data_IF_569466321204
#
_entry.id   IF_569466321204
#
_cell.length_a   1.000
_cell.length_b   1.000
_cell.length_c   1.000
_cell.angle_alpha   90.00
_cell.angle_beta   90.00
_cell.angle_gamma   90.00
#
_symmetry.space_group_name_H-M   'P 1'
#
loop_
_entity.id
_entity.type
_entity.pdbx_description
1 polymer ?
#
# COMPACT_ATOMS: atom_id res chain seq x y z
N UNK A 1 5.18 7.95 4.27
CA UNK A 1 5.62 9.36 4.49
C UNK A 1 6.50 9.53 5.46
N UNK A 2 7.10 11.09 5.00
CA UNK A 2 8.04 11.91 5.98
C UNK A 2 7.31 12.14 7.31
N UNK A 3 7.97 11.64 8.36
CA UNK A 3 7.25 12.25 9.78
C UNK A 3 8.78 13.41 9.96
N UNK A 4 7.66 14.52 10.31
CA UNK A 4 8.96 15.48 10.59
C UNK A 4 9.23 15.61 12.38
N UNK A 5 10.74 16.36 13.11
CA UNK A 5 10.43 16.56 14.44
C UNK A 5 11.07 17.48 14.60
N UNK A 6 11.23 18.25 15.84
CA UNK A 6 11.81 19.11 16.76
C UNK A 6 12.86 17.87 17.65
N UNK A 7 14.31 18.32 17.32
CA UNK A 7 15.26 17.76 18.44
C UNK A 7 15.68 18.80 19.58
N UNK A 8 14.98 17.98 20.50
CA UNK A 8 14.97 19.88 21.14
C UNK A 8 16.41 19.78 22.47
N UNK A 9 17.51 18.50 21.72
CA UNK A 9 18.46 18.91 22.83
C UNK A 9 19.09 19.71 21.59
N UNK A 10 19.31 19.20 20.22
CA UNK A 10 20.29 19.97 19.15
C UNK A 10 19.85 21.29 18.48
N UNK A 11 18.16 21.59 18.75
CA UNK A 11 17.49 22.51 18.94
C UNK A 11 17.13 22.63 17.36
N UNK A 12 17.24 21.22 16.25
CA UNK A 12 16.77 21.37 15.07
C UNK A 12 15.90 20.70 14.28
N UNK A 13 15.32 20.92 13.28
CA UNK A 13 14.32 20.33 12.18
C UNK A 13 14.76 19.65 12.02
N UNK A 14 14.02 18.10 12.19
CA UNK A 14 14.67 17.20 11.54
C UNK A 14 13.50 16.48 10.90
N UNK A 15 13.75 15.38 9.67
CA UNK A 15 13.00 14.60 9.15
C UNK A 15 13.48 13.05 9.00
N UNK A 16 12.11 12.04 9.24
CA UNK A 16 12.47 10.73 9.28
C UNK A 16 11.12 9.90 8.06
N UNK A 17 11.89 9.02 7.76
CA UNK A 17 11.02 8.34 6.80
C UNK A 17 10.94 7.14 6.71
N UNK A 18 10.49 6.27 6.07
CA UNK A 18 10.01 4.81 6.17
C UNK A 18 11.06 4.16 4.98
N UNK A 19 11.86 3.05 5.08
CA UNK A 19 12.74 2.51 3.77
C UNK A 19 12.22 0.79 4.07
N UNK A 20 11.23 -0.09 3.89
CA UNK A 20 10.72 -1.16 4.37
C UNK A 20 11.49 -2.09 5.59
N UNK A 21 12.09 -1.67 6.08
CA UNK A 21 12.94 -2.01 7.40
C UNK A 21 13.20 -1.14 8.51
N UNK A 22 13.03 -0.15 8.42
CA UNK A 22 13.06 0.89 9.24
C UNK A 22 13.48 2.46 8.52
N UNK A 23 13.61 2.96 9.61
CA UNK A 23 13.38 4.61 8.96
C UNK A 23 15.28 5.20 8.80
N UNK A 24 14.86 6.27 7.79
CA UNK A 24 15.79 6.39 7.56
C UNK A 24 15.66 8.33 8.16
N UNK A 25 17.14 9.10 8.84
CA UNK A 25 16.35 10.51 9.18
C UNK A 25 17.57 11.70 9.29
N UNK A 26 17.19 12.74 8.65
CA UNK A 26 18.32 13.61 8.14
C UNK A 26 17.62 15.19 8.89
N UNK A 27 18.89 15.87 9.36
CA UNK A 27 18.63 17.45 9.58
C UNK A 27 18.41 18.56 8.57
N UNK A 28 17.05 19.13 8.83
CA UNK A 28 16.77 19.96 7.50
C UNK A 28 17.42 21.52 8.03
N UNK A 29 17.52 21.52 9.47
CA UNK A 29 17.64 23.05 9.68
C UNK A 29 18.15 22.84 11.33
N UNK A 30 19.49 23.84 11.69
CA UNK A 30 19.64 24.18 13.30
C UNK A 30 18.79 25.48 13.28
N UNK A 31 18.55 25.52 14.22
CA UNK A 31 16.69 26.76 14.82
C UNK A 31 17.81 27.59 15.34
N UNK A 32 17.70 28.92 15.18
CA UNK A 32 17.83 30.37 16.63
C UNK A 32 17.26 29.68 17.34
N UNK A 33 18.07 29.91 18.78
CA UNK A 33 17.45 29.17 20.23
C UNK A 33 16.22 30.35 20.71
N UNK A 34 16.39 31.40 20.07
CA UNK A 34 15.28 32.50 20.43
C UNK A 34 14.08 32.27 19.56
N UNK A 35 13.98 31.10 18.68
CA UNK A 35 12.74 30.63 17.81
C UNK A 35 11.76 30.08 18.74
N UNK A 36 10.47 29.95 19.39
CA UNK A 36 9.96 29.38 20.27
C UNK A 36 9.57 28.24 19.77
N UNK A 37 9.58 26.71 20.91
CA UNK A 37 8.77 25.69 20.56
C UNK A 37 7.54 25.70 19.89
N UNK A 38 7.04 26.77 20.58
CA UNK A 38 5.26 26.34 19.93
C UNK A 38 5.74 26.65 18.08
N UNK A 39 6.14 27.44 17.75
CA UNK A 39 5.89 28.23 16.25
C UNK A 39 7.14 27.08 15.86
N UNK A 40 7.68 25.91 16.34
CA UNK A 40 8.49 24.78 15.50
C UNK A 40 7.44 23.95 15.63
N UNK A 41 7.10 23.47 16.44
CA UNK A 41 6.08 22.21 16.49
C UNK A 41 4.81 22.19 15.49
N UNK A 42 4.56 23.65 15.36
CA UNK A 42 3.47 24.12 14.14
C UNK A 42 3.95 24.35 13.31
N UNK A 43 5.53 24.41 12.90
CA UNK A 43 6.21 23.80 11.29
C UNK A 43 6.62 22.47 11.19
N UNK A 44 6.77 22.00 11.98
CA UNK A 44 6.69 20.69 12.22
C UNK A 44 5.38 19.54 11.71
N UNK A 45 4.35 20.10 12.39
CA UNK A 45 3.11 19.52 12.01
C UNK A 45 2.50 19.98 10.87
N UNK A 46 2.73 20.85 10.20
CA UNK A 46 2.09 21.35 8.78
C UNK A 46 2.92 20.19 8.36
N UNK A 47 4.42 20.43 8.17
CA UNK A 47 5.22 19.57 7.16
C UNK A 47 4.79 18.21 7.18
N UNK A 48 4.44 17.72 8.46
CA UNK A 48 3.81 16.11 8.50
C UNK A 48 2.68 16.23 7.93
N UNK A 49 1.88 17.16 8.02
CA UNK A 49 0.59 16.98 7.24
C UNK A 49 0.81 17.33 5.55
N UNK A 50 1.63 18.20 4.49
CA UNK A 50 2.14 18.45 3.59
C UNK A 50 2.69 16.82 2.86
N UNK A 51 3.66 16.49 3.76
CA UNK A 51 4.05 15.26 3.32
C UNK A 51 3.02 13.89 2.97
N UNK A 52 2.16 13.87 3.80
CA UNK A 52 1.02 13.01 4.26
C UNK A 52 0.14 13.34 2.89
N UNK A 53 -0.16 14.47 2.24
CA UNK A 53 -0.89 15.18 1.53
C UNK A 53 -0.29 14.61 0.19
N UNK A 54 0.64 14.95 0.09
CA UNK A 54 1.39 14.85 -1.01
C UNK A 54 1.96 13.16 -1.12
N UNK A 55 2.25 12.33 -0.32
CA UNK A 55 2.10 10.48 -0.61
C UNK A 55 0.97 10.06 -0.88
N UNK A 56 -0.20 10.58 -0.37
CA UNK A 56 -1.19 10.87 -0.61
C UNK A 56 -1.87 10.37 -2.37
N UNK A 57 -1.55 11.34 -3.04
CA UNK A 57 -1.32 11.35 -4.64
C UNK A 57 -0.57 10.48 -5.28
N UNK A 58 0.24 10.01 -4.29
CA UNK A 58 1.09 8.61 -5.07
C UNK A 58 0.43 7.51 -4.55
N UNK A 59 -0.14 6.88 -3.66
CA UNK A 59 -1.15 6.17 -3.17
C UNK A 59 -2.60 5.97 -3.64
N UNK A 60 -2.65 7.03 -4.16
CA UNK A 60 -4.45 7.51 -4.96
C UNK A 60 -4.12 8.26 -6.06
N UNK A 61 -3.99 7.34 -7.51
CA UNK A 61 -3.38 7.95 -8.66
C UNK A 61 -4.91 8.12 -9.32
N UNK A 62 -5.02 9.03 -10.19
CA UNK A 62 -6.06 10.04 -10.80
C UNK A 62 -6.86 8.16 -11.37
N UNK A 63 -5.67 7.35 -12.17
CA UNK A 63 -5.60 6.49 -13.12
C UNK A 63 -6.23 5.72 -12.25
N UNK A 64 -6.27 5.62 -10.58
CA UNK A 64 -7.04 3.92 -10.09
C UNK A 64 -8.33 4.16 -9.76
N UNK A 65 -8.87 5.53 -9.88
CA UNK A 65 -10.96 6.34 -9.76
C UNK A 65 -10.99 5.19 -11.04
N UNK A 66 -12.51 4.93 -10.52
CA UNK A 66 -13.22 4.55 -11.56
C UNK A 66 -13.60 5.29 -12.58
N UNK A 67 -13.41 7.16 -12.49
CA UNK A 67 -13.82 7.90 -13.69
C UNK A 67 -13.15 9.27 -13.24
N UNK A 68 -12.70 9.88 -14.27
CA UNK A 68 -11.76 11.05 -14.61
C UNK A 68 -12.95 12.04 -14.82
N UNK A 69 -14.53 12.18 -14.75
CA UNK A 69 -15.09 13.25 -15.63
C UNK A 69 -14.70 13.98 -14.21
N UNK A 70 -15.58 15.39 -14.58
CA UNK A 70 -15.48 16.83 -13.53
C UNK A 70 -16.61 16.69 -12.44
N UNK A 71 -15.72 16.71 -11.65
CA UNK A 71 -16.24 16.68 -9.90
C UNK A 71 -16.31 15.20 -9.54
N UNK A 72 -15.77 14.07 -10.22
CA UNK A 72 -15.70 13.00 -9.81
C UNK A 72 -14.45 12.91 -8.75
N UNK A 73 -14.03 11.85 -8.16
CA UNK A 73 -13.01 11.63 -7.77
C UNK A 73 -11.46 11.69 -8.11
N UNK A 74 -11.93 11.08 -9.38
CA UNK A 74 -10.17 10.78 -10.47
C UNK A 74 -9.89 12.41 -10.43
N UNK A 75 -10.97 13.46 -11.10
CA UNK A 75 -10.43 14.20 -11.40
C UNK A 75 -10.37 15.09 -10.06
N UNK A 76 -10.45 15.03 -8.88
CA UNK A 76 -10.09 15.60 -7.45
C UNK A 76 -8.44 15.27 -7.44
N UNK A 77 -8.45 13.64 -7.93
CA UNK A 77 -7.17 12.86 -7.77
C UNK A 77 -5.82 14.13 -8.56
N UNK A 78 -6.28 14.11 -9.78
CA UNK A 78 -5.74 14.87 -10.82
C UNK A 78 -4.84 16.32 -10.17
N UNK A 79 -6.70 17.22 -10.04
CA UNK A 79 -6.17 18.59 -9.33
C UNK A 79 -5.24 18.48 -7.91
N UNK A 80 -5.17 17.28 -7.59
CA UNK A 80 -4.40 17.19 -6.01
C UNK A 80 -2.89 17.25 -6.80
N UNK A 81 -2.41 16.44 -7.73
CA UNK A 81 -1.47 16.19 -8.33
C UNK A 81 -0.50 17.47 -9.01
N UNK A 82 -1.52 18.03 -9.77
CA UNK A 82 -1.82 19.23 -10.48
C UNK A 82 -0.93 20.44 -9.46
N UNK A 83 -1.78 20.57 -8.33
CA UNK A 83 -1.06 21.60 -7.37
C UNK A 83 0.37 21.71 -6.70
N UNK A 84 1.14 20.51 -7.21
CA UNK A 84 2.63 20.57 -6.97
C UNK A 84 3.05 21.61 -7.33
N UNK A 85 2.92 22.27 -9.05
CA UNK A 85 2.84 22.96 -9.18
C UNK A 85 3.20 24.39 -8.82
N UNK A 86 2.40 25.02 -7.57
CA UNK A 86 1.73 25.89 -6.74
C UNK A 86 2.77 25.69 -5.73
N UNK A 87 2.89 24.43 -5.06
CA UNK A 87 3.79 24.08 -3.65
C UNK A 87 4.73 25.22 -3.42
N UNK A 88 5.50 24.97 -4.48
CA UNK A 88 6.50 26.17 -3.48
C UNK A 88 6.02 27.91 -3.68
N UNK A 89 4.95 27.69 -4.58
CA UNK A 89 4.42 29.86 -4.40
C UNK A 89 3.49 29.62 -2.66
N UNK A 90 3.03 28.76 -2.49
CA UNK A 90 2.43 28.75 -1.52
C UNK A 90 3.04 28.98 0.00
N UNK A 91 4.35 28.06 0.01
CA UNK A 91 5.23 28.40 0.90
C UNK A 91 5.87 29.48 1.07
N UNK A 92 6.04 30.09 0.37
CA UNK A 92 6.68 31.65 -0.06
C UNK A 92 5.86 32.86 0.54
N UNK A 93 4.85 32.50 -0.33
CA UNK A 93 3.47 33.28 -0.25
C UNK A 93 2.27 32.87 0.25
N UNK A 94 2.03 32.48 1.71
CA UNK A 94 1.07 32.04 1.89
C UNK A 94 -0.31 32.79 2.25
N UNK A 95 -0.96 32.09 2.10
CA UNK A 95 -2.97 32.84 2.67
C UNK A 95 -2.66 33.41 3.97
N UNK A 96 -2.03 34.82 4.14
CA UNK A 96 -2.00 35.39 5.85
C UNK A 96 -3.69 35.71 5.88
N UNK A 97 -3.55 35.44 7.58
CA UNK A 97 -5.09 36.41 7.55
C UNK A 97 -5.12 37.90 7.39
N UNK A 98 -6.70 38.44 6.68
CA UNK A 98 -6.56 39.62 6.37
C UNK A 98 -8.06 40.04 6.49
N UNK A 99 -8.09 41.22 7.40
CA UNK A 99 -9.54 41.58 8.13
C UNK A 99 -10.29 40.40 8.61
N UNK A 100 -9.69 39.69 9.76
CA UNK A 100 -10.21 38.72 10.52
C UNK A 100 -10.70 37.47 10.01
N UNK A 101 -10.06 37.13 8.22
CA UNK A 101 -10.90 36.06 7.77
C UNK A 101 -9.46 35.37 7.14
N UNK A 102 -9.60 34.00 6.88
CA UNK A 102 -8.48 33.44 5.82
C UNK A 102 -9.09 32.89 4.77
N UNK A 103 -8.23 32.91 3.82
CA UNK A 103 -8.85 32.05 2.36
C UNK A 103 -8.21 30.87 2.69
N UNK A 104 -8.52 29.49 2.77
CA UNK A 104 -8.04 28.61 2.46
C UNK A 104 -8.62 27.86 1.24
N UNK A 105 -7.41 27.15 0.71
CA UNK A 105 -7.82 26.40 -0.38
C UNK A 105 -8.81 25.03 -0.18
N UNK A 106 -9.17 24.56 -1.27
CA UNK A 106 -10.38 23.57 -1.90
C UNK A 106 -9.20 21.91 -1.73
N UNK A 107 -8.54 22.20 -2.19
CA UNK A 107 -7.42 21.44 -2.36
C UNK A 107 -6.24 21.28 -1.60
N UNK A 108 -6.62 20.05 -0.82
CA UNK A 108 -5.36 19.49 0.58
C UNK A 108 -4.03 19.76 0.48
N UNK A 109 -3.36 19.52 -0.65
CA UNK A 109 -1.72 19.91 -1.23
C UNK A 109 -1.28 21.29 -1.03
N UNK A 110 -2.56 22.17 -1.27
CA UNK A 110 -1.95 23.38 -1.37
C UNK A 110 -2.29 23.90 -0.39
N UNK A 111 -3.48 23.75 0.31
CA UNK A 111 -3.97 24.33 1.57
C UNK A 111 -2.33 23.81 2.62
N UNK A 112 -2.39 22.43 2.67
CA UNK A 112 -0.91 22.00 3.73
C UNK A 112 0.24 22.93 3.58
N UNK A 113 0.63 23.26 2.25
CA UNK A 113 1.73 24.08 1.80
C UNK A 113 1.61 25.78 2.16
N UNK A 114 0.17 26.12 1.64
CA UNK A 114 -0.04 27.67 2.61
C UNK A 114 0.03 27.18 4.45
N UNK A 115 -0.20 26.30 4.98
CA UNK A 115 0.07 25.88 6.51
C UNK A 115 1.66 25.96 6.66
N UNK A 116 2.35 25.37 6.13
CA UNK A 116 3.78 25.44 6.34
C UNK A 116 4.18 27.06 5.95
N UNK A 117 3.74 27.38 5.11
CA UNK A 117 4.33 28.79 4.67
C UNK A 117 3.60 30.29 6.04
N UNK A 118 2.57 29.67 6.70
CA UNK A 118 2.05 30.61 7.46
C UNK A 118 3.22 29.95 8.98
N UNK A 119 3.72 29.01 8.63
CA UNK A 119 4.18 28.83 9.79
C UNK A 119 5.87 29.35 10.22
N UNK A 120 6.39 29.42 8.58
CA UNK A 120 7.48 29.62 8.03
C UNK A 120 7.65 30.89 8.26
N UNK A 121 6.37 32.33 8.23
CA UNK A 121 6.10 33.43 7.91
C UNK A 121 5.53 34.08 9.40
N UNK A 122 5.49 32.95 10.24
CA UNK A 122 5.25 33.28 11.80
C UNK A 122 6.72 33.83 12.75
N UNK A 123 7.41 32.16 12.04
CA UNK A 123 9.35 32.08 12.72
C UNK A 123 9.95 33.69 11.74
N UNK A 124 9.70 33.98 11.01
CA UNK A 124 10.29 35.06 9.94
C UNK A 124 11.55 34.85 10.21
N UNK A 125 12.25 33.89 9.45
CA UNK A 125 13.53 33.69 9.40
C UNK A 125 13.71 33.24 8.12
N UNK A 126 14.28 33.86 6.93
CA UNK A 126 14.83 33.54 5.78
C UNK A 126 15.61 32.68 5.14
N UNK A 127 16.33 32.21 6.48
CA UNK A 127 17.40 31.21 6.30
C UNK A 127 16.49 30.03 6.25
N UNK A 128 15.78 29.61 7.19
CA UNK A 128 15.20 28.32 7.73
C UNK A 128 14.37 28.05 6.46
N UNK A 129 13.34 28.81 6.11
CA UNK A 129 12.87 29.53 4.89
C UNK A 129 13.14 28.61 3.76
N UNK A 130 14.09 28.91 2.71
CA UNK A 130 14.77 28.93 2.17
C UNK A 130 14.97 27.05 2.31
N UNK A 131 15.62 26.59 3.59
CA UNK A 131 15.73 25.14 3.85
C UNK A 131 14.76 24.41 3.67
N UNK A 132 13.40 25.02 4.38
CA UNK A 132 12.29 24.21 4.05
C UNK A 132 11.55 23.99 2.57
N UNK A 133 11.88 25.45 2.17
CA UNK A 133 11.59 25.07 0.53
C UNK A 133 12.32 23.80 -0.09
N UNK A 134 13.78 23.60 0.23
CA UNK A 134 14.51 22.85 -0.72
C UNK A 134 14.12 21.40 -0.13
N UNK A 135 14.27 21.26 1.11
CA UNK A 135 13.13 19.95 1.60
C UNK A 135 11.77 19.56 1.05
N UNK A 136 10.70 20.06 1.01
CA UNK A 136 9.94 20.14 0.20
C UNK A 136 9.76 19.76 -1.43
N UNK A 137 10.72 20.72 -2.16
CA UNK A 137 10.85 20.62 -3.33
C UNK A 137 11.57 18.42 -3.58
N UNK A 138 12.58 18.17 -2.08
CA UNK A 138 12.97 16.90 -2.41
C UNK A 138 11.86 15.97 -2.17
N UNK A 139 11.00 15.91 -1.38
CA UNK A 139 9.62 15.42 -1.05
C UNK A 139 8.77 15.08 -2.17
N UNK A 140 8.83 16.29 -2.92
CA UNK A 140 7.84 16.13 -4.09
C UNK A 140 8.68 15.56 -5.48
N UNK A 141 9.81 15.84 -5.23
CA UNK A 141 10.55 14.98 -6.34
C UNK A 141 10.96 13.12 -6.24
N UNK A 142 10.38 13.26 -4.92
CA UNK A 142 10.65 11.49 -4.30
C UNK A 142 9.21 10.99 -4.62
N UNK A 143 8.14 11.67 -4.52
CA UNK A 143 7.01 10.96 -4.93
C UNK A 143 6.99 10.84 -6.71
N UNK A 144 7.49 11.73 -7.38
CA UNK A 144 7.79 11.79 -8.96
C UNK A 144 8.49 10.63 -9.35
N UNK A 145 9.61 10.31 -8.31
CA UNK A 145 10.79 8.97 -8.75
C UNK A 145 9.76 7.90 -8.71
N UNK A 146 9.24 7.43 -7.66
CA UNK A 146 8.32 6.70 -6.60
C UNK A 146 7.05 6.53 -8.21
N UNK A 147 6.66 7.37 -8.86
CA UNK A 147 5.39 7.30 -9.74
C UNK A 147 6.02 6.85 -10.86
N UNK A 148 7.58 6.88 -11.49
CA UNK A 148 8.26 6.16 -12.10
C UNK A 148 8.47 4.54 -12.13
N UNK A 149 8.65 4.32 -10.95
CA UNK A 149 9.45 3.00 -10.69
C UNK A 149 10.67 3.32 -9.98
N UNK A 150 10.95 4.19 -9.64
CA UNK A 150 12.35 4.37 -9.12
C UNK A 150 12.58 4.91 -7.58
N UNK A 151 12.50 3.51 -6.49
CA UNK A 151 12.82 3.41 -5.37
C UNK A 151 13.95 3.40 -4.89
N UNK A 152 14.49 5.07 -4.97
CA UNK A 152 15.75 5.23 -4.06
C UNK A 152 15.94 6.73 -3.08
N UNK A 153 17.29 6.71 -2.37
CA UNK A 153 17.08 7.66 -1.45
C UNK A 153 15.52 8.16 -0.71
N UNK A 154 14.85 9.23 -0.85
CA UNK A 154 13.95 9.65 -0.28
C UNK A 154 12.51 8.69 -0.35
N UNK A 155 12.49 8.38 -2.89
CA UNK A 155 11.25 7.35 -3.11
C UNK A 155 11.21 6.24 -2.21
N UNK A 156 11.93 5.62 -1.92
CA UNK A 156 11.70 4.51 -0.81
C UNK A 156 10.86 3.99 -0.26
N UNK A 157 10.41 5.19 0.47
CA UNK A 157 8.95 5.53 1.16
C UNK A 157 8.03 4.61 0.46
N UNK A 158 7.61 4.70 -0.63
CA UNK A 158 6.88 3.61 -1.55
C UNK A 158 6.73 2.45 -1.08
N UNK A 159 7.85 1.76 -0.63
CA UNK A 159 7.92 0.17 -0.45
C UNK A 159 7.08 0.17 0.84
N UNK A 160 7.07 0.90 1.88
CA UNK A 160 5.64 0.71 3.23
C UNK A 160 4.44 1.17 2.95
N UNK A 161 4.47 1.41 1.55
CA UNK A 161 2.99 2.49 1.40
C UNK A 161 2.23 1.33 0.21
N UNK A 162 0.92 0.62 0.69
CA UNK A 162 0.15 0.52 -0.31
C UNK A 162 -0.90 1.57 -1.59
N UNK A 163 -0.35 1.12 -2.66
CA UNK A 163 -1.38 1.72 -3.66
C UNK A 163 -2.07 1.10 -4.42
N UNK A 164 -3.31 2.08 -4.90
CA UNK A 164 -4.50 1.62 -5.36
C UNK A 164 -4.27 0.90 -6.46
N UNK A 165 -3.23 1.15 -7.62
CA UNK A 165 -3.02 0.66 -8.92
C UNK A 165 -1.46 0.14 -8.48
N UNK A 166 -1.00 -0.10 -9.80
CA UNK A 166 1.01 -0.84 -9.77
C UNK A 166 1.14 -0.24 -10.87
N UNK A 167 2.76 0.55 -10.44
CA UNK A 167 3.58 0.20 -11.57
C UNK A 167 3.82 -0.66 -12.21
N UNK A 168 3.51 -0.85 -13.58
CA UNK A 168 4.38 -2.14 -14.35
C UNK A 168 5.94 -2.60 -14.45
N UNK A 169 6.38 -1.97 -14.41
CA UNK A 169 7.91 -1.49 -14.35
C UNK A 169 7.95 -2.87 -12.84
N UNK A 170 7.44 -2.02 -12.44
CA UNK A 170 7.86 -2.71 -10.62
C UNK A 170 7.14 -4.11 -10.43
N UNK A 171 5.98 -4.53 -11.51
CA UNK A 171 5.36 -5.62 -11.56
C UNK A 171 6.62 -6.83 -12.11
N UNK A 172 6.45 -6.02 -13.33
CA UNK A 172 8.15 -7.02 -13.85
C UNK A 172 8.98 -7.18 -13.07
N UNK A 173 9.84 -6.33 -12.27
CA UNK A 173 10.68 -6.29 -11.05
C UNK A 173 10.19 -7.61 -10.44
N UNK A 174 9.34 -7.35 -9.90
CA UNK A 174 9.06 -8.55 -9.04
C UNK A 174 8.55 -10.08 -9.33
N UNK A 175 8.13 -9.70 -10.83
CA UNK A 175 8.19 -11.29 -11.31
C UNK A 175 9.35 -11.53 -11.97
N UNK A 176 10.85 -10.73 -12.15
CA UNK A 176 11.98 -11.54 -12.13
C UNK A 176 13.12 -11.86 -10.55
N UNK A 177 12.29 -11.41 -9.80
CA UNK A 177 12.62 -11.99 -8.62
C UNK A 177 12.27 -13.32 -8.30
N UNK A 178 10.89 -13.39 -8.35
CA UNK A 178 9.95 -14.39 -8.10
C UNK A 178 10.33 -16.05 -9.32
N UNK A 179 10.89 -15.49 -10.52
CA UNK A 179 11.54 -16.51 -11.46
C UNK A 179 12.64 -17.02 -10.71
N UNK A 180 13.30 -16.11 -9.70
CA UNK A 180 14.94 -16.68 -9.45
C UNK A 180 14.15 -17.36 -8.11
N UNK A 181 13.30 -16.80 -6.99
CA UNK A 181 12.81 -17.85 -6.07
C UNK A 181 11.26 -17.84 -5.94
N UNK A 182 10.51 -19.03 -6.46
CA UNK A 182 9.21 -18.74 -6.52
C UNK A 182 8.23 -18.83 -5.20
N UNK A 183 9.55 -19.64 -4.12
CA UNK A 183 9.01 -19.31 -2.13
C UNK A 183 9.37 -17.47 -1.90
N UNK A 184 9.49 -16.94 -2.71
CA UNK A 184 9.82 -15.36 -2.17
C UNK A 184 11.14 -15.00 -1.70
N UNK A 185 11.81 -13.49 -1.89
CA UNK A 185 12.76 -12.90 -1.70
C UNK A 185 12.58 -11.92 -0.50
N UNK A 186 13.60 -11.85 0.14
CA UNK A 186 13.39 -10.40 1.34
C UNK A 186 13.58 -9.09 -0.07
N UNK A 187 13.53 -9.00 -0.80
CA UNK A 187 13.79 -7.98 -1.96
C UNK A 187 12.39 -7.99 -2.42
N UNK A 188 11.49 -8.35 -2.11
CA UNK A 188 9.67 -7.82 -2.81
C UNK A 188 9.51 -7.48 -1.21
N UNK A 189 10.10 -7.37 -0.24
CA UNK A 189 9.37 -6.49 0.84
C UNK A 189 10.26 -4.86 1.17
N UNK A 190 11.48 -4.68 0.50
CA UNK A 190 12.53 -4.00 0.17
C UNK A 190 13.04 -2.99 -0.55
N UNK A 191 13.00 -3.58 -1.74
CA UNK A 191 13.07 -2.76 -2.80
C UNK A 191 12.39 -2.31 -3.78
N UNK A 192 10.70 -2.91 -3.90
CA UNK A 192 9.98 -2.81 -4.43
C UNK A 192 8.74 -2.17 -4.04
N UNK A 193 7.77 -1.83 -4.49
CA UNK A 193 6.38 -1.65 -4.41
C UNK A 193 5.43 -2.52 -4.21
N UNK A 194 4.66 -2.52 -2.63
CA UNK A 194 4.27 -3.94 -2.00
C UNK A 194 2.65 -4.44 -3.01
N UNK A 195 2.49 -3.59 -3.74
CA UNK A 195 1.12 -4.01 -4.99
C UNK A 195 1.42 -4.36 -5.86
N UNK A 196 2.79 -4.02 -6.17
CA UNK A 196 3.51 -4.62 -7.60
C UNK A 196 3.62 -6.04 -7.04
N UNK A 197 4.52 -6.50 -5.89
CA UNK A 197 4.87 -7.05 -5.61
C UNK A 197 3.57 -8.55 -5.27
N UNK A 198 2.78 -7.88 -4.65
CA UNK A 198 1.55 -8.87 -4.78
C UNK A 198 0.95 -9.54 -6.10
N UNK A 199 0.71 -8.48 -7.01
CA UNK A 199 0.76 -8.49 -8.17
C UNK A 199 1.18 -9.98 -9.14
N UNK A 200 2.44 -10.27 -8.65
CA UNK A 200 3.46 -11.03 -9.15
C UNK A 200 3.10 -12.06 -8.36
N UNK A 201 3.07 -12.37 -7.28
CA UNK A 201 3.33 -13.37 -6.24
C UNK A 201 1.56 -14.21 -6.31
N UNK A 202 0.29 -12.80 -6.87
CA UNK A 202 -0.54 -13.50 -7.07
C UNK A 202 -0.63 -14.42 -8.53
N UNK A 203 0.13 -13.93 -9.39
CA UNK A 203 0.66 -15.28 -10.80
C UNK A 203 1.19 -16.47 -10.79
N UNK A 204 2.60 -15.93 -9.87
CA UNK A 204 3.12 -17.10 -9.04
C UNK A 204 2.49 -18.40 -8.41
N UNK A 205 1.24 -17.70 -7.85
CA UNK A 205 0.60 -18.27 -7.01
C UNK A 205 -0.62 -19.52 -7.67
N UNK A 206 -0.89 -19.36 -8.65
CA UNK A 206 -2.07 -19.71 -9.82
C UNK A 206 -0.93 -20.27 -10.19
N UNK A 207 0.27 -20.32 -10.91
CA UNK A 207 1.33 -21.42 -11.30
C UNK A 207 1.76 -22.51 -10.23
N UNK A 208 1.74 -21.83 -8.71
CA UNK A 208 2.24 -23.29 -8.08
C UNK A 208 1.02 -24.51 -7.54
N UNK A 209 -0.38 -23.45 -7.59
CA UNK A 209 -1.57 -24.30 -7.20
C UNK A 209 -1.88 -24.97 -8.65
N UNK A 210 -1.37 -24.37 -9.58
CA UNK A 210 -2.31 -25.42 -11.04
C UNK A 210 -0.67 -27.09 -11.06
N UNK A 211 0.56 -26.50 -10.80
CA UNK A 211 1.49 -27.58 -10.56
C UNK A 211 1.10 -28.79 -9.46
N UNK A 212 0.49 -28.38 -8.30
CA UNK A 212 0.89 -28.67 -7.33
C UNK A 212 -0.79 -29.55 -7.25
N UNK A 213 -2.28 -28.98 -8.27
CA UNK A 213 -3.24 -29.43 -8.43
C UNK A 213 -3.07 -30.82 -9.51
N UNK A 214 -1.98 -30.76 -10.63
CA UNK A 214 -1.63 -31.80 -11.11
C UNK A 214 -0.57 -32.93 -10.66
N UNK A 215 -0.28 -32.40 -9.23
CA UNK A 215 0.47 -33.54 -8.81
C UNK A 215 -0.30 -34.36 -7.79
N UNK A 216 -0.92 -33.76 -6.61
CA UNK A 216 -1.69 -33.92 -5.72
C UNK A 216 -3.37 -34.45 -6.50
N UNK A 217 -4.09 -34.36 -7.18
CA UNK A 217 -5.43 -34.20 -7.70
C UNK A 217 -6.10 -33.35 -7.13
N UNK A 218 -5.89 -32.74 -5.97
CA UNK A 218 -6.88 -31.66 -5.66
C UNK A 218 -6.77 -30.22 -6.24
N UNK A 219 -8.54 -29.66 -6.15
CA UNK A 219 -8.92 -28.40 -6.76
C UNK A 219 -7.88 -27.32 -6.39
N UNK A 220 -7.13 -26.55 -7.02
CA UNK A 220 -6.60 -25.15 -6.42
C UNK A 220 -6.51 -24.44 -4.97
N UNK A 221 -7.98 -24.32 -4.93
CA UNK A 221 -8.31 -23.79 -3.72
C UNK A 221 -8.50 -24.36 -2.57
N UNK A 222 -9.01 -26.10 -2.36
CA UNK A 222 -8.41 -26.78 -1.50
C UNK A 222 -6.95 -27.16 -1.34
N UNK A 223 -6.36 -26.87 -2.22
CA UNK A 223 -4.75 -27.09 -1.93
C UNK A 223 -4.36 -26.06 -0.68
N UNK A 224 -4.60 -24.67 -0.65
CA UNK A 224 -4.32 -23.79 0.52
C UNK A 224 -4.98 -24.10 1.83
N UNK A 225 -6.49 -24.89 1.99
CA UNK A 225 -7.04 -25.17 2.81
C UNK A 225 -6.57 -26.52 3.40
N UNK A 226 -5.72 -27.35 2.67
CA UNK A 226 -5.43 -28.49 3.36
C UNK A 226 -3.77 -28.44 3.95
N UNK A 227 -2.74 -27.52 2.87
CA UNK A 227 -1.56 -27.14 3.70
C UNK A 227 -1.84 -26.49 5.21
N UNK A 228 -2.74 -25.73 5.87
CA UNK A 228 -2.74 -25.00 6.61
C UNK A 228 -2.99 -26.95 8.18
N UNK A 229 -3.36 -27.43 7.35
CA UNK A 229 -3.31 -29.19 8.53
C UNK A 229 -1.66 -29.42 8.09
N UNK A 230 -0.90 -28.57 7.69
CA UNK A 230 0.08 -29.48 7.99
C UNK A 230 1.62 -28.41 8.51
N UNK A 231 1.13 -27.13 7.83
CA UNK A 231 1.91 -26.09 8.90
C UNK A 231 0.87 -24.67 9.10
N UNK A 232 0.73 -24.10 9.90
CA UNK A 232 -0.59 -23.13 10.16
C UNK A 232 0.11 -21.97 9.31
N UNK A 233 -0.93 -21.73 8.04
CA UNK A 233 -0.54 -20.66 7.41
C UNK A 233 -2.09 -20.20 7.07
N UNK A 234 -1.70 -18.68 6.65
CA UNK A 234 -2.72 -17.66 5.58
C UNK A 234 -3.54 -18.59 4.98
N UNK A 235 -4.49 -18.84 4.83
CA UNK A 235 -5.35 -19.65 3.93
C UNK A 235 -6.63 -19.12 3.21
N UNK A 236 -7.34 -18.13 4.04
CA UNK A 236 -8.03 -16.93 3.55
C UNK A 236 -8.06 -16.68 2.46
N UNK A 237 -6.98 -15.44 2.93
CA UNK A 237 -6.90 -14.48 1.27
C UNK A 237 -6.19 -15.60 0.37
N UNK A 238 -5.48 -16.17 0.11
CA UNK A 238 -4.81 -16.77 -1.22
C UNK A 238 -6.01 -17.88 -1.65
N UNK A 239 -7.33 -18.00 -0.80
CA UNK A 239 -7.98 -19.04 -1.62
C UNK A 239 -9.17 -17.96 -2.34
N UNK A 240 -9.60 -16.50 -1.29
CA UNK A 240 -10.18 -15.43 -1.91
C UNK A 240 -9.77 -15.31 -3.75
N UNK A 241 -7.86 -15.09 -3.40
CA UNK A 241 -7.59 -14.43 -4.99
C UNK A 241 -7.63 -16.12 -6.12
N UNK A 242 -7.19 -16.89 -5.68
CA UNK A 242 -7.23 -18.35 -6.10
C UNK A 242 -8.85 -18.22 -6.77
N UNK A 243 -10.01 -18.28 -6.00
CA UNK A 243 -11.42 -18.00 -6.42
C UNK A 243 -11.50 -16.92 -7.39
N UNK A 244 -11.45 -15.33 -7.75
CA UNK A 244 -10.95 -14.41 -8.28
C UNK A 244 -10.51 -14.63 -9.43
N UNK A 245 -9.32 -15.23 -9.80
CA UNK A 245 -8.58 -15.81 -11.22
C UNK A 245 -9.87 -16.86 -11.47
N UNK A 246 -10.24 -17.60 -10.76
CA UNK A 246 -11.44 -18.87 -11.20
C UNK A 246 -12.37 -18.32 -12.26
N UNK A 247 -12.73 -16.74 -11.14
CA UNK A 247 -14.38 -15.78 -11.92
C UNK A 247 -13.56 -15.76 -13.32
N UNK A 248 -11.77 -15.30 -13.80
CA UNK A 248 -11.67 -14.59 -14.69
C UNK A 248 -10.63 -13.29 -14.32
N UNK A 249 -11.17 -13.10 -13.69
CA UNK A 249 -10.18 -11.72 -13.16
C UNK A 249 -8.41 -11.72 -13.45
N UNK A 250 -7.85 -11.28 -13.71
CA UNK A 250 -6.31 -10.96 -14.47
C UNK A 250 -5.97 -10.73 -12.82
N UNK A 251 -4.27 -10.98 -12.20
CA UNK A 251 -3.64 -10.79 -11.32
C UNK A 251 -3.39 -9.47 -11.14
N UNK A 252 -3.76 -8.47 -12.25
CA UNK A 252 -3.72 -7.11 -11.49
C UNK A 252 -5.41 -6.86 -11.14
N UNK A 253 -6.10 -6.97 -11.57
CA UNK A 253 -7.26 -6.45 -11.01
C UNK A 253 -7.67 -7.24 -9.86
N UNK A 254 -7.67 -8.11 -9.65
CA UNK A 254 -7.54 -9.59 -8.24
C UNK A 254 -7.43 -8.59 -7.48
N UNK A 255 -5.40 -8.30 -7.53
CA UNK A 255 -5.16 -7.56 -6.50
C UNK A 255 -5.18 -6.18 -6.20
N UNK A 256 -5.51 -5.28 -7.38
CA UNK A 256 -5.75 -3.82 -7.00
C UNK A 256 -7.01 -3.76 -6.41
N UNK A 257 -8.15 -4.65 -6.38
CA UNK A 257 -9.27 -4.83 -6.29
C UNK A 257 -9.27 -4.83 -4.64
N UNK A 258 -8.54 -5.99 -4.00
CA UNK A 258 -8.46 -6.28 -2.20
C UNK A 258 -8.19 -5.16 -2.10
N UNK A 259 -6.83 -4.33 -2.61
CA UNK A 259 -5.98 -3.40 -1.94
C UNK A 259 -6.85 -1.86 -1.96
N UNK A 260 -7.45 -1.97 -2.97
CA UNK A 260 -8.59 -0.46 -2.77
C UNK A 260 -9.71 -0.77 -2.01
N UNK A 261 -10.04 -2.27 -1.82
CA UNK A 261 -10.91 -2.56 -0.60
C UNK A 261 -10.58 -2.29 0.39
N UNK A 262 -9.31 -2.58 0.93
CA UNK A 262 -8.74 -2.74 2.39
C UNK A 262 -8.59 -0.82 2.60
N UNK A 263 -7.77 -0.26 1.59
CA UNK A 263 -7.68 0.96 1.98
C UNK A 263 -9.24 1.95 1.98
N UNK A 264 -9.99 1.40 1.27
CA UNK A 264 -11.64 1.94 1.89
C UNK A 264 -11.72 1.90 2.71
N UNK A 265 -11.80 0.64 3.50
CA UNK A 265 -11.70 0.38 4.85
C UNK A 265 -10.84 1.43 5.62
N UNK A 266 -9.63 1.30 5.52
CA UNK A 266 -8.82 2.36 6.69
C UNK A 266 -9.32 3.39 6.36
N UNK A 267 -9.96 4.35 5.12
CA UNK A 267 -10.59 5.24 5.01
C UNK A 267 -12.21 5.27 6.42
N UNK A 268 -12.43 3.97 6.92
CA UNK A 268 -13.88 4.39 7.38
C UNK A 268 -14.65 4.41 6.70
N UNK A 269 -14.46 3.86 5.64
CA UNK A 269 -15.76 3.81 4.33
C UNK A 269 -16.26 1.78 4.29
N UNK A 270 -17.34 1.91 4.11
CA UNK A 270 -17.54 0.44 4.04
C UNK A 270 -17.27 -0.30 2.27
N UNK A 271 -16.38 -0.93 1.79
CA UNK A 271 -15.72 -1.05 0.13
C UNK A 271 -17.10 -1.52 -0.10
N UNK A 272 -17.59 -2.54 -0.05
CA UNK A 272 -18.67 -3.42 -0.90
C UNK A 272 -19.60 -3.24 0.23
N UNK A 273 -20.83 -2.64 0.45
CA UNK A 273 -22.01 -2.92 0.93
C UNK A 273 -23.28 -4.32 0.82
N UNK A 274 -23.28 -4.09 -0.45
CA UNK A 274 -24.15 -5.30 -1.29
C UNK A 274 -23.07 -6.63 -0.27
N UNK A 275 -21.88 -6.75 -0.68
CA UNK A 275 -21.05 -8.08 0.00
C UNK A 275 -21.16 -8.19 1.09
N UNK A 276 -21.07 -7.11 2.15
CA UNK A 276 -21.51 -7.28 3.84
C UNK A 276 -22.43 -7.65 3.78
N UNK A 277 -24.08 -7.13 3.86
CA UNK A 277 -24.94 -7.65 3.53
C UNK A 277 -25.28 -8.80 3.14
N UNK A 278 -24.97 -9.44 2.48
CA UNK A 278 -25.08 -11.40 1.66
C UNK A 278 -24.21 -11.71 2.97
N UNK A 279 -22.97 -11.39 3.33
CA UNK A 279 -22.03 -11.86 4.23
C UNK A 279 -23.21 -12.37 5.57
N UNK A 280 -23.83 -11.14 6.01
CA UNK A 280 -24.38 -11.18 7.02
C UNK A 280 -25.88 -11.76 6.70
N UNK A 281 -26.43 -11.83 5.66
CA UNK A 281 -27.49 -12.65 5.52
C UNK A 281 -27.64 -14.35 5.95
N UNK A 282 -25.87 -14.63 4.90
CA UNK A 282 -25.32 -15.68 5.27
C UNK A 282 -25.10 -16.41 6.59
N UNK A 283 -24.83 -15.05 7.42
CA UNK A 283 -24.60 -15.49 8.59
C UNK A 283 -25.52 -16.18 9.49
N UNK A 284 -26.44 -15.30 9.26
CA UNK A 284 -28.14 -15.24 9.77
C UNK A 284 -28.64 -16.58 9.65
N UNK A 285 -28.49 -17.21 8.21
CA UNK A 285 -29.25 -18.19 7.51
C UNK A 285 -28.68 -19.38 8.13
N UNK A 286 -27.36 -19.42 8.35
CA UNK A 286 -26.31 -20.31 9.06
C UNK A 286 -26.94 -21.07 10.70
N UNK A 287 -27.08 -19.61 11.04
CA UNK A 287 -27.00 -19.73 12.50
C UNK A 287 -28.92 -19.98 12.91
N UNK A 288 -29.31 -20.05 11.92
CA UNK A 288 -30.75 -20.48 12.04
C UNK A 288 -31.28 -21.85 11.62
N UNK A 289 -30.19 -22.20 10.76
CA UNK A 289 -30.11 -23.83 10.27
C UNK A 289 -29.58 -24.59 11.33
N UNK A 290 -28.58 -24.31 12.04
CA UNK A 290 -28.38 -25.02 13.38
C UNK A 290 -29.18 -24.55 14.60
N UNK A 291 -29.77 -23.25 14.51
CA UNK A 291 -30.77 -23.40 15.93
C UNK A 291 -29.90 -22.37 17.04
N UNK A 292 -28.94 -22.34 16.81
CA UNK A 292 -27.89 -21.65 17.90
C UNK A 292 -27.97 -19.94 17.84
N UNK A 293 -27.73 -19.48 18.88
CA UNK A 293 -28.23 -18.31 18.81
C UNK A 293 -26.37 -17.52 19.37
N UNK A 294 -25.61 -18.57 19.75
CA UNK A 294 -24.41 -17.78 20.25
C UNK A 294 -23.84 -18.17 18.73
N UNK A 295 -23.72 -18.86 17.44
CA UNK A 295 -23.49 -18.99 16.90
C UNK A 295 -23.29 -17.87 15.80
N UNK A 296 -24.73 -17.67 15.49
CA UNK A 296 -24.95 -15.71 15.02
C UNK A 296 -24.08 -14.89 15.69
N UNK A 297 -23.60 -14.82 17.22
CA UNK A 297 -23.12 -14.21 17.69
C UNK A 297 -21.34 -14.00 17.44
N UNK A 298 -21.15 -15.45 17.22
CA UNK A 298 -19.92 -15.47 16.81
C UNK A 298 -19.20 -15.24 15.45
N UNK A 299 -20.31 -15.96 14.25
CA UNK A 299 -19.94 -15.48 13.11
C UNK A 299 -20.34 -13.81 12.61
N UNK A 300 -20.96 -13.41 13.33
CA UNK A 300 -21.11 -11.55 13.31
C UNK A 300 -19.87 -11.09 13.89
N UNK A 301 -18.98 -11.66 14.98
CA UNK A 301 -17.82 -10.64 15.36
C UNK A 301 -17.22 -11.41 14.48
N UNK A 302 -17.07 -12.20 13.51
CA UNK A 302 -15.71 -12.66 13.11
C UNK A 302 -15.95 -12.00 11.56
N UNK A 303 -17.14 -11.33 11.04
CA UNK A 303 -17.05 -10.60 9.78
C UNK A 303 -16.16 -9.30 9.81
N UNK A 304 -15.69 -9.27 8.71
CA UNK A 304 -14.64 -7.83 8.58
C UNK A 304 -15.25 -7.47 7.22
N UNK A 305 -14.93 -6.18 7.33
CA UNK A 305 -15.11 -5.12 6.02
C UNK A 305 -14.44 -4.99 5.29
N UNK A 306 -12.82 -5.92 5.16
CA UNK A 306 -12.08 -6.40 4.19
C UNK A 306 -11.59 -7.63 4.66
N UNK A 307 -10.65 -8.67 3.62
CA UNK A 307 -10.12 -9.95 4.22
C UNK A 307 -8.64 -9.03 4.69
N UNK A 308 -8.45 -8.24 4.11
CA UNK A 308 -6.76 -7.69 4.39
C UNK A 308 -6.58 -6.80 5.86
N UNK A 309 -5.77 -6.72 6.47
CA UNK A 309 -4.92 -5.57 7.44
C UNK A 309 -5.01 -4.39 6.70
N UNK A 310 -6.17 -3.47 7.03
CA UNK A 310 -6.17 -2.00 6.59
C UNK A 310 -5.49 -0.81 6.71
N UNK A 311 -4.59 -1.28 7.75
CA UNK A 311 -3.01 -0.38 8.22
C UNK A 311 -1.99 -0.76 7.09
N UNK A 312 -1.81 -1.72 6.33
CA UNK A 312 -0.95 -2.11 5.08
C UNK A 312 -0.98 -3.02 4.50
N UNK A 313 -1.97 -2.93 3.66
CA UNK A 313 -3.31 -4.24 2.86
C UNK A 313 -1.88 -4.60 1.61
N UNK A 314 -1.69 -4.25 1.27
CA UNK A 314 -0.40 -4.42 0.08
C UNK A 314 0.83 -5.48 0.64
N UNK A 315 1.18 -5.12 1.72
CA UNK A 315 2.00 -6.11 2.13
C UNK A 315 1.58 -7.27 3.09
N UNK A 316 0.33 -6.98 3.24
CA UNK A 316 -0.51 -7.99 4.07
C UNK A 316 -0.50 -9.25 3.24
N UNK A 317 -1.37 -8.48 1.90
CA UNK A 317 -1.84 -9.94 0.75
C UNK A 317 -0.31 -10.18 0.22
N UNK A 318 0.65 -10.01 0.52
CA UNK A 318 1.90 -10.11 -0.05
C UNK A 318 2.12 -11.13 0.85
N UNK A 319 2.94 -11.21 1.91
CA UNK A 319 2.92 -12.35 2.85
C UNK A 319 2.08 -13.53 2.82
N UNK A 320 0.68 -13.18 2.90
CA UNK A 320 -0.24 -14.08 2.81
C UNK A 320 -0.28 -15.00 1.25
N UNK A 321 0.43 -13.94 0.09
CA UNK A 321 0.37 -14.66 -1.00
C UNK A 321 1.46 -15.78 -1.18
N UNK A 322 2.54 -15.17 -0.44
CA UNK A 322 3.68 -16.20 -0.20
C UNK A 322 3.64 -17.61 0.52
N UNK A 323 3.02 -17.26 1.63
CA UNK A 323 2.12 -18.54 2.10
C UNK A 323 1.41 -19.66 1.85
N UNK A 324 0.80 -18.82 0.36
CA UNK A 324 0.05 -19.97 -0.20
C UNK A 324 0.95 -20.37 -1.54
N UNK A 325 1.95 -19.70 -1.72
CA UNK A 325 3.13 -20.63 -2.56
C UNK A 325 3.76 -21.52 -1.59
N UNK A 326 3.97 -20.93 -0.18
CA UNK A 326 4.54 -22.21 0.13
C UNK A 326 3.51 -23.55 0.72
N UNK A 327 2.37 -23.26 1.23
CA UNK A 327 1.10 -24.23 1.08
C UNK A 327 1.28 -25.19 0.10
N UNK A 328 1.24 -24.65 -1.12
CA UNK A 328 1.42 -25.48 -2.49
C UNK A 328 2.72 -26.36 -2.58
N UNK A 329 3.78 -26.10 -2.36
CA UNK A 329 5.12 -26.57 -2.05
C UNK A 329 4.82 -27.81 -0.85
N UNK A 330 4.72 -27.55 0.16
CA UNK A 330 3.99 -28.32 1.20
C UNK A 330 2.85 -29.87 0.81
N UNK A 331 2.38 -29.21 0.32
CA UNK A 331 1.21 -30.14 -0.20
C UNK A 331 2.17 -31.29 -1.60
N UNK A 332 3.03 -30.67 -2.54
CA UNK A 332 3.55 -30.99 -3.77
C UNK A 332 4.32 -31.84 -2.93
N UNK A 333 5.18 -31.69 -1.85
CA UNK A 333 6.07 -32.69 -1.60
C UNK A 333 5.50 -33.71 -0.37
N UNK A 334 4.57 -33.65 -0.04
CA UNK A 334 3.69 -34.84 0.12
C UNK A 334 3.36 -35.71 -0.55
N UNK A 335 2.95 -35.34 -1.53
CA UNK A 335 2.76 -36.14 -3.02
C UNK A 335 3.73 -36.89 -4.11
N UNK A 336 5.02 -36.28 -3.71
CA UNK A 336 6.47 -36.48 -4.74
C UNK A 336 7.37 -36.69 -4.05
N UNK A 337 8.31 -37.59 -4.62
CA UNK A 337 9.33 -38.57 -4.16
C UNK A 337 10.26 -37.23 -3.86
N UNK A 338 11.36 -37.26 -2.72
CA UNK A 338 11.47 -36.25 -2.07
C UNK A 338 12.82 -35.94 -2.83
N UNK A 339 12.99 -37.13 -3.75
CA UNK A 339 14.95 -37.04 -3.75
C UNK A 339 15.77 -35.40 -5.25
N UNK A 340 14.44 -34.22 -5.19
CA UNK A 340 14.84 -33.42 -6.08
C UNK A 340 14.00 -31.69 -5.64
N UNK A 341 14.62 -31.28 -4.73
CA UNK A 341 14.51 -30.34 -3.31
C UNK A 341 13.69 -28.92 -4.84
N UNK A 342 14.84 -29.19 -5.83
CA UNK A 342 14.09 -28.00 -6.92
C UNK A 342 13.12 -28.29 -7.83
N UNK A 343 12.81 -29.49 -7.96
CA UNK A 343 11.37 -29.94 -8.58
C UNK A 343 10.34 -29.10 -8.67
N UNK A 344 9.85 -28.73 -7.85
CA UNK A 344 8.54 -27.87 -7.42
C UNK A 344 8.86 -26.16 -7.99
N UNK A 345 10.23 -26.07 -7.64
CA UNK A 345 10.69 -24.46 -8.09
C UNK A 345 11.20 -24.57 -9.75
N UNK A 346 11.45 -25.31 -10.46
CA UNK A 346 11.45 -25.79 -12.00
C UNK A 346 9.85 -25.77 -12.50
N UNK A 347 9.51 -26.66 -12.01
CA UNK A 347 7.95 -26.76 -12.67
C UNK A 347 7.15 -25.58 -12.46
N UNK A 348 7.15 -24.97 -11.19
CA UNK A 348 6.11 -23.68 -11.06
C UNK A 348 7.09 -22.45 -12.38
N UNK A 349 8.20 -22.79 -12.26
CA UNK A 349 9.00 -21.64 -13.24
C UNK A 349 8.27 -21.66 -14.76
N UNK A 350 8.02 -23.18 -15.06
CA UNK A 350 8.38 -23.46 -16.48
C UNK A 350 6.44 -22.90 -16.86
N UNK A 351 5.48 -23.29 -15.67
CA UNK A 351 3.89 -23.08 -15.31
C UNK A 351 4.18 -21.55 -15.82
N UNK A 352 4.65 -20.85 -15.20
CA UNK A 352 4.35 -19.43 -15.10
C UNK A 352 4.81 -18.91 -16.56
N UNK A 353 6.02 -19.31 -16.81
CA UNK A 353 6.82 -18.49 -17.63
C UNK A 353 5.56 -18.72 -19.12
N UNK A 354 4.75 -20.14 -19.58
CA UNK A 354 4.08 -20.45 -20.21
C UNK A 354 2.51 -19.66 -20.32
N UNK A 355 2.44 -19.33 -19.13
CA UNK A 355 1.17 -18.57 -19.13
C UNK A 355 1.82 -16.76 -18.38
N UNK A 356 2.46 -16.12 -19.14
CA UNK A 356 3.04 -14.88 -18.41
C UNK A 356 2.46 -14.12 -19.20
N UNK A 357 1.05 -14.31 -20.36
CA UNK A 357 0.41 -13.41 -20.66
C UNK A 357 -0.59 -13.22 -19.35
N UNK A 358 -0.76 -14.13 -18.39
CA UNK A 358 -2.11 -13.70 -17.51
C UNK A 358 -1.24 -12.51 -16.44
N UNK A 359 0.15 -11.96 -16.57
CA UNK A 359 0.53 -11.04 -15.95
C UNK A 359 -0.23 -10.04 -16.20
N UNK A 360 -0.58 -10.12 -16.86
CA UNK A 360 -1.39 -8.43 -17.51
C UNK A 360 -2.76 -8.26 -17.81
#
# INVERSE_FOLDING_TARGET
MSTYALDEERHALMVFWDTGTGCTASTIAELARDVPDDAIQRLVHALTLLSAQVWRTYTHPAAAADDLEVNTEGWRRDGHREAFGTVTEALTKPNLPSGGMLTVSYNPVEETAHQVGRALHRIDDPGLTGQVVAEVQAELAAVEQAELGELSGRARQAVALARAGASPVQVQAADEILATNPLGDPALFTELEPTAGAIAATHWLQAAADVTAKASGFAPTQIIVEADNIEALAHETPTIVLELLQLGLSPYETVTGLVRGAMTAAEGRIPDLDELLDQIAQAEELAEQHQDRHLREALLNELRTTPLDPERPAHDLLEDLLDGIRGCWLIYQDNTDPEDEDAFADAVRAEANANRDRLT
#
